data_IF_347422462866
#
_entry.id   IF_347422462866
#
_cell.length_a   1.000
_cell.length_b   1.000
_cell.length_c   1.000
_cell.angle_alpha   90.00
_cell.angle_beta   90.00
_cell.angle_gamma   90.00
#
_symmetry.space_group_name_H-M   'P 1'
#
loop_
_entity.id
_entity.type
_entity.pdbx_description
1 polymer ?
#
# COMPACT_ATOMS: atom_id res chain seq x y z
N UNK A 1 11.83 4.53 8.47
CA UNK A 1 12.34 3.81 7.48
C UNK A 1 11.49 3.06 5.89
N UNK A 2 11.44 4.71 5.30
CA UNK A 2 11.00 4.45 3.70
C UNK A 2 11.96 4.08 3.22
N UNK A 3 12.48 2.70 2.94
CA UNK A 3 13.32 2.74 2.03
C UNK A 3 12.74 1.88 1.08
N UNK A 4 13.58 2.05 -0.06
CA UNK A 4 12.86 1.77 -1.61
C UNK A 4 13.02 0.64 -2.19
N UNK A 5 11.63 0.45 -2.27
CA UNK A 5 11.19 -0.98 -2.72
C UNK A 5 11.76 -1.46 -3.64
N UNK A 6 12.98 -2.27 -3.18
CA UNK A 6 13.73 -3.31 -4.31
C UNK A 6 12.40 -3.70 -5.36
N UNK A 7 13.14 -4.43 -6.81
CA UNK A 7 12.78 -5.46 -7.62
C UNK A 7 12.44 -6.78 -6.88
N UNK A 8 13.18 -6.89 -6.05
CA UNK A 8 13.48 -8.45 -4.92
C UNK A 8 11.73 -8.35 -4.48
N UNK A 9 11.91 -7.06 -3.76
CA UNK A 9 10.71 -6.97 -3.02
C UNK A 9 9.14 -7.02 -3.11
N UNK A 10 9.29 -6.61 -4.59
CA UNK A 10 8.10 -6.76 -5.67
C UNK A 10 7.82 -8.11 -5.92
N UNK A 11 8.61 -8.53 -6.14
CA UNK A 11 8.90 -10.07 -6.78
C UNK A 11 8.26 -11.21 -5.66
N UNK A 12 8.51 -10.69 -4.18
CA UNK A 12 8.24 -11.43 -3.00
C UNK A 12 6.71 -11.42 -2.84
N UNK A 13 6.31 -10.07 -3.10
CA UNK A 13 4.85 -9.07 -2.83
C UNK A 13 4.18 -10.12 -3.71
N UNK A 14 4.47 -9.95 -4.71
CA UNK A 14 4.10 -10.91 -6.59
C UNK A 14 3.69 -12.34 -5.79
N UNK A 15 4.77 -13.21 -5.50
CA UNK A 15 4.63 -14.57 -4.75
C UNK A 15 3.68 -14.83 -3.91
N UNK A 16 3.36 -13.73 -2.73
CA UNK A 16 2.74 -13.83 -1.71
C UNK A 16 0.86 -14.05 -2.93
N UNK A 17 0.84 -12.57 -3.05
CA UNK A 17 -0.40 -12.38 -3.84
C UNK A 17 -0.77 -13.67 -4.70
N UNK A 18 -0.29 -13.90 -5.33
CA UNK A 18 -0.44 -15.29 -6.41
C UNK A 18 -0.68 -16.79 -5.51
N UNK A 19 -0.05 -16.83 -4.32
CA UNK A 19 -0.76 -17.91 -3.01
C UNK A 19 -1.98 -17.18 -2.28
N UNK A 20 -2.13 -16.03 -1.38
CA UNK A 20 -2.72 -15.57 -1.05
C UNK A 20 -3.23 -13.90 -1.13
N UNK A 21 -4.31 -13.48 -2.09
CA UNK A 21 -4.60 -12.78 -2.98
C UNK A 21 -5.04 -11.36 -1.90
N UNK A 22 -5.63 -11.58 -0.95
CA UNK A 22 -5.65 -10.89 0.68
C UNK A 22 -4.99 -10.69 1.54
N UNK A 23 -3.81 -11.04 0.87
CA UNK A 23 -2.37 -10.57 1.98
C UNK A 23 -2.37 -9.20 2.65
N UNK A 24 -2.59 -8.78 3.70
CA UNK A 24 -2.49 -7.48 4.09
C UNK A 24 -0.83 -7.19 4.01
N UNK A 25 0.08 -7.57 4.33
CA UNK A 25 1.79 -7.11 4.42
C UNK A 25 2.02 -7.33 2.56
N UNK A 26 1.62 -8.50 1.75
CA UNK A 26 1.64 -8.11 0.54
C UNK A 26 1.21 -7.01 -0.36
N UNK A 27 -0.26 -6.44 0.30
CA UNK A 27 -0.76 -5.63 -0.48
C UNK A 27 -0.06 -4.02 0.20
N UNK A 28 0.25 -4.39 1.10
CA UNK A 28 1.13 -2.79 2.10
C UNK A 28 2.15 -2.42 0.64
N UNK A 29 3.19 -3.54 0.76
CA UNK A 29 4.49 -3.43 -0.29
C UNK A 29 4.24 -2.98 -1.76
N UNK A 30 2.92 -3.18 -2.13
CA UNK A 30 2.21 -3.37 -3.29
C UNK A 30 2.28 -1.72 -3.93
N UNK A 31 1.25 -1.05 -2.28
CA UNK A 31 0.73 0.78 -2.59
C UNK A 31 2.24 1.03 -2.38
N UNK A 32 3.11 0.89 -1.61
CA UNK A 32 4.53 0.96 -1.07
C UNK A 32 5.24 1.42 -2.39
N UNK A 33 5.27 0.22 -3.55
CA UNK A 33 6.19 0.46 -4.67
C UNK A 33 5.17 1.40 -5.47
N UNK A 34 4.02 1.12 -5.59
CA UNK A 34 3.43 2.44 -6.53
C UNK A 34 3.11 4.08 -5.98
N UNK A 35 3.42 3.81 -4.62
CA UNK A 35 3.70 5.28 -4.33
C UNK A 35 4.70 6.10 -4.48
N UNK A 36 5.99 5.55 -4.74
CA UNK A 36 7.26 5.25 -4.84
C UNK A 36 8.14 5.67 -6.31
N UNK A 37 7.08 4.75 -7.25
CA UNK A 37 7.13 4.79 -8.50
C UNK A 37 6.15 5.77 -9.55
N UNK A 38 5.65 6.38 -9.24
CA UNK A 38 4.80 7.37 -9.49
C UNK A 38 3.21 7.10 -10.09
N UNK A 39 2.62 5.99 -9.11
CA UNK A 39 1.72 5.89 -9.20
C UNK A 39 0.48 5.89 -8.18
N UNK A 40 0.74 7.42 -7.03
CA UNK A 40 0.08 7.89 -5.92
C UNK A 40 -1.56 7.29 -6.26
N UNK A 41 -1.88 7.42 -7.54
CA UNK A 41 -3.86 7.04 -7.70
C UNK A 41 -3.94 5.52 -7.27
N UNK A 42 -2.94 4.15 -7.50
CA UNK A 42 -3.07 3.06 -7.59
C UNK A 42 -2.59 3.12 -6.34
N UNK A 43 -1.83 3.71 -5.26
CA UNK A 43 -1.33 3.27 -3.77
C UNK A 43 -2.47 3.80 -3.40
N UNK A 44 -2.72 4.60 -3.33
CA UNK A 44 -4.64 5.54 -2.77
C UNK A 44 -5.72 4.43 -2.33
N UNK A 45 -5.71 3.65 -3.64
CA UNK A 45 -6.73 2.82 -4.24
C UNK A 45 -6.68 1.32 -3.05
N UNK A 46 -5.36 1.01 -3.23
CA UNK A 46 -5.44 -0.09 -2.46
C UNK A 46 -5.18 -0.16 -1.06
N UNK A 47 -4.50 0.80 -0.37
CA UNK A 47 -4.60 1.45 0.86
C UNK A 47 -5.49 1.74 1.51
N UNK A 48 -6.61 2.40 0.76
CA UNK A 48 -7.77 2.58 1.47
C UNK A 48 -8.48 1.62 2.14
N UNK A 49 -8.65 0.59 0.30
CA UNK A 49 -9.22 -0.51 0.31
C UNK A 49 -8.68 -1.64 1.96
N UNK A 50 -7.22 -1.66 2.35
CA UNK A 50 -6.90 -2.26 2.92
C UNK A 50 -7.01 -1.88 4.67
N UNK A 51 -7.31 -0.78 4.69
CA UNK A 51 -7.77 0.03 5.69
C UNK A 51 -9.42 -0.50 6.26
N UNK A 52 -10.20 -0.25 5.39
CA UNK A 52 -11.73 -0.74 5.21
C UNK A 52 -11.85 -2.43 5.88
N UNK A 53 -11.01 -3.15 4.83
CA UNK A 53 -10.94 -4.86 5.24
C UNK A 53 -10.37 -5.00 6.23
N UNK A 54 -9.23 -4.61 6.62
CA UNK A 54 -7.98 -4.89 7.55
C UNK A 54 -8.06 -5.03 9.16
N UNK A 55 -7.91 -5.83 9.70
CA UNK A 55 -7.71 -5.53 11.19
C UNK A 55 -6.93 -4.17 11.71
N UNK A 56 -7.58 -3.73 13.02
CA UNK A 56 -7.33 -1.83 13.26
C UNK A 56 -5.57 -2.26 14.21
N UNK A 57 -5.77 -3.56 14.34
CA UNK A 57 -4.48 -3.26 15.08
C UNK A 57 -3.02 -4.43 13.99
N UNK A 58 -3.32 -4.43 12.75
CA UNK A 58 -2.41 -4.35 11.65
C UNK A 58 -1.12 -3.95 11.71
N UNK A 59 0.23 -4.27 11.17
CA UNK A 59 0.99 -3.41 11.02
C UNK A 59 1.22 -2.66 10.20
N UNK A 60 0.94 -2.98 8.99
CA UNK A 60 0.73 -2.00 8.26
C UNK A 60 -0.45 -0.60 8.03
N UNK A 61 -1.44 -0.85 9.18
CA UNK A 61 -2.20 0.58 9.63
C UNK A 61 -1.72 2.06 9.38
N UNK A 62 -0.99 1.87 10.80
CA UNK A 62 -0.46 3.34 11.38
C UNK A 62 0.82 3.79 9.89
N UNK A 63 1.48 2.79 9.04
CA UNK A 63 2.27 3.57 7.93
C UNK A 63 1.45 3.93 6.94
N UNK A 64 0.45 2.97 6.44
CA UNK A 64 -0.89 3.59 5.34
C UNK A 64 -1.48 4.59 6.02
N UNK A 65 -1.64 4.63 7.35
CA UNK A 65 -2.33 6.27 7.60
C UNK A 65 -1.54 7.62 7.91
N UNK A 66 -0.06 7.19 7.87
CA UNK A 66 0.59 8.75 8.14
C UNK A 66 1.21 9.41 6.60
N UNK A 67 0.68 7.90 5.27
CA UNK A 67 1.21 8.57 4.06
C UNK A 67 -0.13 8.58 2.70
N UNK A 68 -1.03 7.71 3.22
CA UNK A 68 -2.41 7.81 2.40
C UNK A 68 -2.97 9.03 2.34
N UNK A 69 -2.79 10.43 2.98
CA UNK A 69 -2.97 11.65 2.55
C UNK A 69 -2.55 12.21 1.70
N UNK A 70 -1.46 11.97 1.24
CA UNK A 70 -0.66 12.56 0.39
C UNK A 70 -0.53 11.63 -0.61
N UNK A 71 -0.95 10.53 -0.75
CA UNK A 71 -1.44 9.51 -2.11
C UNK A 71 -2.96 10.08 -2.45
N UNK A 72 -3.70 10.54 -1.51
CA UNK A 72 -4.92 10.91 -1.96
C UNK A 72 -4.66 12.91 -2.63
N UNK A 73 -3.77 13.40 -2.46
CA UNK A 73 -3.91 14.49 -2.84
C UNK A 73 -3.32 14.25 -4.41
N UNK A 74 -1.95 13.70 -4.41
CA UNK A 74 -1.81 13.35 -5.72
C UNK A 74 -2.36 12.77 -6.24
N UNK A 75 -3.46 11.88 -5.97
CA UNK A 75 -4.39 11.34 -7.04
C UNK A 75 -5.65 12.25 -7.57
N UNK A 76 -5.54 13.39 -6.95
CA UNK A 76 -7.11 14.44 -6.68
C UNK A 76 -7.86 13.91 -6.15
N UNK A 77 -8.10 13.39 -5.08
CA UNK A 77 -9.07 12.28 -4.16
C UNK A 77 -9.19 13.35 -3.03
N UNK A 78 -10.23 13.66 -2.74
CA UNK A 78 -10.84 14.18 -0.94
C UNK A 78 -10.70 13.57 -0.06
N UNK A 79 -9.51 12.70 0.76
CA UNK A 79 -9.03 12.39 1.90
C UNK A 79 -9.80 13.15 3.35
N UNK A 80 -9.97 12.86 4.04
CA UNK A 80 -10.76 13.48 5.12
C UNK A 80 -10.90 12.26 6.32
#
# INVERSE_FOLDING_TARGET
>A
AGGYVSPEAEQAARAVLTRDPNNGVARYYVGLMLAQTGRPDMAFRIWDRLLQIGPESAPWIAPILEQIPEMAQRAGENYQ
#
